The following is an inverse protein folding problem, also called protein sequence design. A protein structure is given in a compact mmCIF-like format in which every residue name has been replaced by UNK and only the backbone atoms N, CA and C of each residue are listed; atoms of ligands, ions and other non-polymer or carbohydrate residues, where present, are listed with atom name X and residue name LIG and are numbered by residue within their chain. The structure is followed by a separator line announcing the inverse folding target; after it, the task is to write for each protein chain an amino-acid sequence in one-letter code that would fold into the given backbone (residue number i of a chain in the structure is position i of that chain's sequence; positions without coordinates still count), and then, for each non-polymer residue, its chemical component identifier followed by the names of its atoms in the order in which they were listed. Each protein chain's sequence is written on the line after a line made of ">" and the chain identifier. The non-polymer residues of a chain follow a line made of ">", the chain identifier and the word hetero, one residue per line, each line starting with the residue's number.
data_IF_919062906128
#
_entry.id   IF_919062906128
#
_cell.length_a   1.000
_cell.length_b   1.000
_cell.length_c   1.000
_cell.angle_alpha   90.00
_cell.angle_beta   90.00
_cell.angle_gamma   90.00
#
_symmetry.space_group_name_H-M   'P 1'
#
loop_
_entity.id
_entity.type
_entity.pdbx_description
1 polymer ?
#
# COMPACT_ATOMS: atom_id res chain seq x y z
N UNK A 1 47.55 -7.31 -6.53
CA UNK A 1 46.87 -8.29 -6.78
C UNK A 1 46.01 -8.46 -5.51
N UNK A 2 45.83 -7.91 -4.42
CA UNK A 2 45.75 -7.97 -2.81
C UNK A 2 44.38 -6.92 -2.93
N UNK A 3 44.68 -5.55 -3.56
CA UNK A 3 43.50 -4.43 -3.53
C UNK A 3 42.46 -5.55 -4.42
N UNK A 4 42.92 -5.91 -5.71
CA UNK A 4 41.85 -6.65 -6.50
C UNK A 4 40.89 -7.76 -5.46
N UNK A 5 41.55 -8.23 -5.26
CA UNK A 5 41.38 -9.32 -4.33
C UNK A 5 39.89 -8.90 -2.87
N UNK A 6 40.17 -8.02 -2.51
CA UNK A 6 39.70 -7.17 -1.76
C UNK A 6 38.32 -6.71 -2.39
N UNK A 7 38.35 -5.66 -3.24
CA UNK A 7 37.01 -5.09 -3.95
C UNK A 7 36.43 -6.04 -4.36
N UNK A 8 36.70 -7.80 -4.95
CA UNK A 8 35.66 -8.62 -5.57
C UNK A 8 34.91 -9.35 -3.94
N UNK A 9 35.76 -9.51 -2.58
CA UNK A 9 35.15 -9.42 -1.91
C UNK A 9 34.12 -8.63 -1.02
N UNK A 10 34.13 -7.46 -1.05
CA UNK A 10 33.03 -6.31 -0.65
C UNK A 10 32.27 -6.10 -2.44
N UNK A 11 32.36 -5.93 -3.54
CA UNK A 11 31.20 -6.60 -3.94
C UNK A 11 30.32 -7.64 -4.07
N UNK A 12 31.19 -8.85 -3.78
CA UNK A 12 30.25 -9.93 -3.25
C UNK A 12 29.17 -9.79 -1.92
N UNK A 13 29.62 -9.36 -0.82
CA UNK A 13 29.27 -8.49 0.14
C UNK A 13 27.89 -7.57 -0.30
N UNK A 14 27.89 -6.92 -1.13
CA UNK A 14 26.92 -6.37 -1.51
C UNK A 14 26.24 -6.86 -2.37
N UNK A 15 26.61 -7.44 -2.86
CA UNK A 15 25.23 -8.12 -3.89
C UNK A 15 24.56 -9.07 -3.15
N UNK A 16 24.88 -10.11 -1.84
CA UNK A 16 24.56 -10.83 -0.99
C UNK A 16 23.64 -9.63 -0.08
N UNK A 17 24.05 -9.03 0.49
CA UNK A 17 22.99 -7.56 1.10
C UNK A 17 21.74 -7.44 -0.04
N UNK A 18 22.40 -6.67 -1.16
CA UNK A 18 21.08 -6.73 -2.15
C UNK A 18 20.14 -7.70 -2.54
N UNK A 19 20.21 -8.86 -2.51
CA UNK A 19 19.81 -9.89 -2.71
C UNK A 19 18.77 -10.45 -1.64
N UNK A 20 19.14 -10.20 -0.22
CA UNK A 20 18.69 -10.16 1.16
C UNK A 20 17.39 -9.26 1.12
N UNK A 21 17.77 -7.89 1.14
CA UNK A 21 17.21 -6.48 0.62
C UNK A 21 15.96 -7.00 0.22
N UNK A 22 16.08 -7.35 -1.15
CA UNK A 22 15.49 -7.83 -2.41
C UNK A 22 14.08 -8.58 -1.80
N UNK A 23 15.04 -9.95 -1.69
CA UNK A 23 14.04 -11.15 -1.02
C UNK A 23 12.70 -10.79 0.34
N UNK A 24 13.22 -10.05 1.53
CA UNK A 24 12.58 -9.28 2.33
C UNK A 24 11.28 -8.61 1.76
N UNK A 25 11.90 -7.45 0.74
CA UNK A 25 10.78 -6.50 -0.03
C UNK A 25 9.63 -7.25 -0.38
N UNK A 26 10.53 -8.06 -0.96
CA UNK A 26 9.26 -9.14 -1.90
C UNK A 26 7.87 -10.17 -1.07
N UNK A 27 9.05 -10.55 0.13
CA UNK A 27 8.14 -11.17 0.86
C UNK A 27 6.88 -10.47 1.60
N UNK A 28 7.52 -8.87 1.87
CA UNK A 28 6.07 -8.09 2.12
C UNK A 28 5.37 -7.43 1.54
N UNK A 29 5.71 -7.50 0.51
CA UNK A 29 4.65 -6.75 -1.24
C UNK A 29 4.00 -8.02 -1.81
N UNK A 30 4.63 -9.32 -1.57
CA UNK A 30 3.40 -10.40 -2.53
C UNK A 30 3.17 -11.15 -1.26
N UNK A 31 3.48 -12.10 -0.38
CA UNK A 31 3.37 -12.45 0.09
C UNK A 31 2.43 -12.08 1.18
N UNK A 32 2.97 -11.21 2.23
CA UNK A 32 2.29 -10.28 3.38
C UNK A 32 1.48 -9.35 2.92
N UNK A 33 1.23 -8.71 1.94
CA UNK A 33 0.69 -7.53 1.17
C UNK A 33 -0.93 -7.65 1.57
N UNK A 34 -1.70 -9.14 1.85
CA UNK A 34 -2.89 -9.28 1.92
C UNK A 34 -3.28 -8.84 3.66
N UNK A 35 -2.42 -8.79 4.59
CA UNK A 35 -2.06 -8.83 5.90
C UNK A 35 -2.22 -6.85 5.65
N UNK A 36 -0.96 -6.46 5.31
CA UNK A 36 -0.83 -5.10 5.01
C UNK A 36 -2.11 -3.92 4.51
N UNK A 37 -2.49 -4.59 3.40
CA UNK A 37 -3.71 -4.24 3.10
C UNK A 37 -5.47 -3.85 3.80
N UNK A 38 -5.36 -5.16 4.41
CA UNK A 38 -6.68 -5.74 5.24
C UNK A 38 -6.29 -4.85 6.58
N UNK A 39 -5.30 -4.77 7.06
CA UNK A 39 -5.36 -3.83 8.22
C UNK A 39 -6.43 -2.25 8.22
N UNK A 40 -7.43 -2.57 9.04
CA UNK A 40 -8.29 -1.68 9.45
C UNK A 40 -7.43 0.06 9.70
N UNK A 41 -6.87 0.17 10.14
CA UNK A 41 -5.79 1.07 10.57
C UNK A 41 -5.47 1.66 8.91
N UNK A 42 -5.45 0.80 7.96
CA UNK A 42 -4.95 1.74 6.59
C UNK A 42 -6.13 2.03 6.06
N UNK A 43 -6.86 3.15 6.38
CA UNK A 43 -7.41 3.73 6.13
C UNK A 43 -7.55 4.14 3.65
N UNK A 44 -6.62 3.42 3.44
CA UNK A 44 -6.69 3.75 1.93
C UNK A 44 -8.04 2.80 1.17
N UNK A 45 -8.65 1.80 1.64
CA UNK A 45 -10.12 1.82 1.49
C UNK A 45 -10.77 2.74 2.03
N UNK A 46 -11.37 3.35 1.90
CA UNK A 46 -12.34 4.33 2.08
C UNK A 46 -13.55 3.39 1.39
N UNK A 47 -13.88 2.59 2.49
CA UNK A 47 -15.37 2.31 2.51
C UNK A 47 -16.04 2.31 1.61
N UNK A 48 -16.53 2.12 0.31
CA UNK A 48 -17.66 2.37 -0.05
C UNK A 48 -19.15 2.44 0.67
N UNK A 49 -18.96 1.90 1.56
CA UNK A 49 -20.15 1.71 2.38
C UNK A 49 -19.86 2.43 3.66
N UNK A 50 -19.17 3.58 3.74
CA UNK A 50 -19.15 4.62 4.66
C UNK A 50 -19.10 5.99 3.71
N UNK A 51 -19.45 6.46 2.28
CA UNK A 51 -20.00 7.35 1.46
C UNK A 51 -20.99 7.91 2.45
N UNK A 52 -20.50 9.05 2.59
CA UNK A 52 -21.71 9.95 2.88
C UNK A 52 -23.40 10.11 1.57
N UNK A 53 -24.01 9.73 2.42
CA UNK A 53 -25.56 9.49 1.02
C UNK A 53 -26.12 11.28 1.43
N UNK A 54 -25.78 11.65 0.26
CA UNK A 54 -26.91 12.98 -0.04
C UNK A 54 -27.92 12.77 -0.05
N UNK A 55 -28.15 13.75 1.03
CA UNK A 55 -29.34 14.03 1.38
C UNK A 55 -30.47 14.14 0.11
N UNK A 56 -31.95 13.84 0.33
CA UNK A 56 -33.31 14.41 -0.59
C UNK A 56 -33.29 15.89 -0.19
N UNK A 57 -33.67 16.71 -1.36
CA UNK A 57 -33.83 18.18 -1.42
C UNK A 57 -35.72 18.18 -1.59
N UNK A 58 -35.58 19.18 -1.08
CA UNK A 58 -37.07 19.26 -1.16
C UNK A 58 -37.62 20.92 -1.57
N UNK A 59 -38.39 21.24 -1.91
CA UNK A 59 -39.15 22.85 -1.78
C UNK A 59 -39.42 23.08 -0.69
N UNK A 60 -39.98 24.23 -0.83
CA UNK A 60 -40.95 25.00 0.60
C UNK A 60 -42.08 24.09 0.92
N UNK A 61 -42.68 23.64 -0.07
CA UNK A 61 -43.84 22.87 -0.50
C UNK A 61 -43.77 21.39 0.23
N UNK A 62 -42.79 21.06 0.58
CA UNK A 62 -42.25 19.70 0.66
C UNK A 62 -42.41 18.50 -0.55
N UNK A 63 -42.20 19.16 -1.53
CA UNK A 63 -42.31 18.65 -3.00
C UNK A 63 -41.02 18.26 -3.60
N UNK A 64 -40.53 17.06 -3.87
CA UNK A 64 -39.34 16.56 -3.54
C UNK A 64 -38.68 16.73 -4.80
N UNK A 65 -37.71 17.83 -4.97
CA UNK A 65 -36.94 18.35 -6.45
C UNK A 65 -35.50 17.12 -6.33
N UNK A 66 -35.09 17.20 -5.62
CA UNK A 66 -33.56 16.16 -6.40
C UNK A 66 -33.82 14.73 -5.11
N UNK A 67 -33.50 13.58 -5.77
CA UNK A 67 -32.97 12.37 -4.70
C UNK A 67 -31.74 11.59 -5.40
N UNK A 68 -30.97 10.69 -4.98
CA UNK A 68 -30.08 10.30 -5.55
C UNK A 68 -30.32 9.61 -7.25
#
# INVERSE_FOLDING_TARGET
>A
MEIGRRVDHLSILIVVLFVIMSGTLVYWQVDVAGKVVSNPRNMRLCLETNVPLRGRIFDRKGVLLADM
#
